data_IF_231257754474
#
_entry.id   IF_231257754474
#
_cell.length_a   1.000
_cell.length_b   1.000
_cell.length_c   1.000
_cell.angle_alpha   90.00
_cell.angle_beta   90.00
_cell.angle_gamma   90.00
#
_symmetry.space_group_name_H-M   'P 1'
#
loop_
_entity.id
_entity.type
_entity.pdbx_description
1 polymer ?
#
# COMPACT_ATOMS: atom_id res chain seq x y z
N UNK A 1 41.22 -40.35 -10.50
CA UNK A 1 40.82 -39.45 -9.40
C UNK A 1 40.42 -38.15 -9.92
N UNK A 2 38.86 -38.49 -9.18
CA UNK A 2 38.24 -37.22 -9.27
C UNK A 2 38.52 -36.53 -8.50
N UNK A 3 39.36 -35.42 -8.74
CA UNK A 3 39.22 -33.81 -8.25
C UNK A 3 37.77 -33.13 -7.67
N UNK A 4 37.44 -33.57 -6.32
CA UNK A 4 36.42 -32.65 -6.03
C UNK A 4 36.69 -31.05 -5.78
N UNK A 5 35.87 -30.46 -6.99
CA UNK A 5 36.14 -29.08 -7.12
C UNK A 5 35.08 -28.46 -5.94
N UNK A 6 35.87 -27.66 -4.92
CA UNK A 6 36.02 -26.91 -4.02
C UNK A 6 34.78 -25.71 -4.27
N UNK A 7 33.36 -25.95 -4.03
CA UNK A 7 32.51 -24.72 -4.08
C UNK A 7 32.82 -23.61 -3.35
N UNK A 8 33.42 -22.69 -4.06
CA UNK A 8 33.38 -20.84 -3.63
C UNK A 8 32.47 -20.89 -3.49
N UNK A 9 31.69 -20.93 -2.37
CA UNK A 9 30.65 -19.70 -1.70
C UNK A 9 30.72 -18.14 -2.01
N UNK A 10 29.45 -17.54 -2.78
CA UNK A 10 30.00 -16.10 -3.27
C UNK A 10 30.10 -15.17 -2.33
N UNK A 11 31.47 -14.59 -2.15
CA UNK A 11 31.65 -13.56 -0.78
C UNK A 11 30.45 -12.74 -0.48
N UNK A 12 29.66 -12.34 -1.64
CA UNK A 12 27.89 -11.75 -1.37
C UNK A 12 27.39 -12.14 -0.47
N UNK A 13 26.92 -13.16 -0.17
CA UNK A 13 26.48 -14.47 0.87
C UNK A 13 26.79 -14.17 2.21
N UNK A 14 28.32 -14.16 2.20
CA UNK A 14 28.58 -14.28 3.79
C UNK A 14 28.98 -12.64 4.44
N UNK A 15 29.06 -11.94 3.13
CA UNK A 15 28.67 -10.21 3.42
C UNK A 15 27.42 -9.68 4.05
N UNK A 16 26.21 -10.27 3.12
CA UNK A 16 25.03 -10.07 3.65
C UNK A 16 24.67 -10.84 4.76
N UNK A 17 24.61 -11.92 5.23
CA UNK A 17 24.80 -12.73 6.45
C UNK A 17 25.52 -11.68 7.68
N UNK A 18 26.85 -11.56 7.54
CA UNK A 18 27.45 -10.82 8.43
C UNK A 18 26.47 -9.26 8.60
N UNK A 19 26.39 -8.67 7.68
CA UNK A 19 25.62 -7.76 7.98
C UNK A 19 24.04 -7.65 8.74
N UNK A 20 23.12 -8.65 8.44
CA UNK A 20 22.56 -8.87 9.01
C UNK A 20 22.76 -9.84 10.14
N UNK A 21 23.80 -9.89 10.49
CA UNK A 21 23.86 -10.37 11.96
C UNK A 21 24.77 -9.46 13.26
N UNK A 22 24.17 -8.04 12.44
CA UNK A 22 24.96 -6.67 13.23
C UNK A 22 23.73 -6.82 14.44
N UNK A 23 24.02 -6.55 15.68
CA UNK A 23 22.82 -5.71 16.41
C UNK A 23 22.14 -4.85 16.35
N UNK A 24 22.76 -4.06 15.49
CA UNK A 24 21.78 -2.90 14.67
C UNK A 24 20.70 -3.24 13.45
N UNK A 25 20.93 -3.96 13.08
CA UNK A 25 19.84 -4.79 12.23
C UNK A 25 18.89 -5.37 12.91
N UNK A 26 19.40 -5.90 13.97
CA UNK A 26 18.23 -6.88 14.65
C UNK A 26 16.84 -5.68 15.26
N UNK A 27 17.71 -4.43 16.13
CA UNK A 27 17.04 -3.40 16.58
C UNK A 27 15.93 -2.58 15.38
N UNK A 28 16.73 -2.44 14.45
CA UNK A 28 15.64 -1.92 13.18
C UNK A 28 14.46 -3.14 12.88
N UNK A 29 14.87 -3.88 12.81
CA UNK A 29 13.86 -5.00 12.73
C UNK A 29 12.72 -4.97 13.50
N UNK A 30 13.25 -4.97 14.71
CA UNK A 30 12.15 -5.18 15.88
C UNK A 30 11.46 -3.83 16.07
N UNK A 31 12.47 -2.56 15.51
CA UNK A 31 11.28 -1.35 15.60
C UNK A 31 10.50 -1.44 14.67
N UNK A 32 10.77 -1.61 13.49
CA UNK A 32 9.95 -1.90 12.27
C UNK A 32 8.69 -2.65 12.70
N UNK A 33 8.61 -4.14 13.17
CA UNK A 33 7.98 -4.92 13.61
C UNK A 33 7.09 -4.52 14.63
N UNK A 34 7.43 -3.48 15.28
CA UNK A 34 6.64 -2.50 16.44
C UNK A 34 5.79 -1.64 15.86
N UNK A 35 6.64 -0.97 14.82
CA UNK A 35 5.53 -0.16 14.05
C UNK A 35 4.64 -0.42 13.53
N UNK A 36 4.80 -1.75 12.91
CA UNK A 36 3.59 -2.12 11.88
C UNK A 36 2.61 -3.06 12.88
N UNK A 37 2.95 -3.10 14.15
CA UNK A 37 2.16 -3.83 14.86
C UNK A 37 1.40 -2.77 15.46
N UNK A 38 1.62 -1.76 15.81
CA UNK A 38 0.80 -0.37 16.39
C UNK A 38 -0.17 0.06 15.34
N UNK A 39 0.27 0.10 14.15
CA UNK A 39 -0.35 0.59 13.04
C UNK A 39 -1.49 -0.40 12.86
N UNK A 40 -1.33 -1.66 13.36
CA UNK A 40 -2.40 -2.82 12.94
C UNK A 40 -3.28 -2.67 14.05
N UNK A 41 -2.53 -2.71 14.93
CA UNK A 41 -3.51 -2.95 16.60
C UNK A 41 -4.68 -2.15 16.62
N UNK A 42 -5.06 -1.15 15.94
CA UNK A 42 -6.79 -0.46 16.40
C UNK A 42 -7.33 -1.58 15.17
N UNK A 43 -6.66 -2.50 14.23
CA UNK A 43 -7.77 -2.77 13.38
C UNK A 43 -7.68 -4.19 13.75
N UNK A 44 -6.89 -4.94 14.88
CA UNK A 44 -7.10 -6.35 15.40
C UNK A 44 -8.05 -6.26 16.53
N UNK A 45 -7.68 -4.91 17.51
CA UNK A 45 -8.73 -4.72 18.79
C UNK A 45 -10.55 -3.86 18.04
N UNK A 46 -10.63 -3.91 17.10
CA UNK A 46 -11.94 -3.66 16.44
C UNK A 46 -12.85 -4.63 16.57
N UNK A 47 -13.72 -4.57 17.69
CA UNK A 47 -14.92 -5.49 17.68
C UNK A 47 -16.12 -5.27 17.07
N UNK A 48 -16.22 -3.92 16.29
CA UNK A 48 -17.33 -3.17 15.70
C UNK A 48 -17.63 -3.88 14.28
N UNK A 49 -16.36 -4.16 13.82
CA UNK A 49 -16.75 -4.66 12.34
C UNK A 49 -15.92 -6.09 12.34
N UNK A 50 -16.91 -6.83 11.73
CA UNK A 50 -16.16 -8.28 11.02
C UNK A 50 -15.72 -8.24 10.20
N UNK A 51 -14.65 -8.89 9.59
CA UNK A 51 -13.68 -9.37 8.50
C UNK A 51 -14.84 -10.60 7.43
N UNK A 52 -14.66 -9.53 6.71
CA UNK A 52 -15.89 -10.20 5.23
C UNK A 52 -15.07 -11.45 4.64
N UNK A 53 -15.66 -12.37 4.37
CA UNK A 53 -15.08 -13.38 3.53
C UNK A 53 -15.52 -13.37 2.13
N UNK A 54 -16.28 -12.90 1.77
CA UNK A 54 -16.68 -12.06 0.48
C UNK A 54 -17.48 -11.21 0.55
N UNK A 55 -17.57 -10.45 -0.63
CA UNK A 55 -18.05 -9.43 -1.09
C UNK A 55 -19.68 -9.10 -1.11
N UNK A 56 -19.92 -8.61 -0.69
CA UNK A 56 -21.64 -8.36 -0.43
C UNK A 56 -22.32 -8.67 -1.96
N UNK A 57 -23.48 -9.37 -2.02
CA UNK A 57 -24.35 -10.24 -2.74
C UNK A 57 -24.48 -8.53 -3.85
N UNK A 58 -25.37 -7.49 -3.46
CA UNK A 58 -25.13 -6.35 -3.83
C UNK A 58 -24.09 -5.27 -4.37
N UNK A 59 -23.03 -5.88 -4.11
CA UNK A 59 -21.62 -4.76 -4.01
C UNK A 59 -21.94 -3.53 -5.40
N UNK A 60 -22.15 -4.17 -6.56
CA UNK A 60 -21.96 -3.52 -7.87
C UNK A 60 -23.58 -3.19 -7.98
N UNK A 61 -24.38 -2.90 -6.85
CA UNK A 61 -25.55 -1.79 -7.55
C UNK A 61 -25.41 -0.92 -8.02
N UNK A 62 -25.96 -0.22 -8.98
CA UNK A 62 -26.19 1.07 -9.25
C UNK A 62 -25.87 2.18 -7.55
N UNK A 63 -25.54 3.26 -7.67
CA UNK A 63 -25.65 3.86 -6.97
C UNK A 63 -27.37 4.37 -6.00
N UNK A 64 -27.43 4.81 -5.37
CA UNK A 64 -28.69 5.34 -4.78
C UNK A 64 -29.38 6.64 -5.91
N UNK A 65 -30.52 6.59 -6.26
CA UNK A 65 -30.51 7.90 -6.90
C UNK A 65 -29.98 9.30 -6.62
N UNK A 66 -30.36 9.41 -5.08
CA UNK A 66 -30.00 10.92 -4.34
C UNK A 66 -28.95 11.08 -4.16
N UNK A 67 -27.84 9.66 -4.22
CA UNK A 67 -26.37 9.80 -3.90
C UNK A 67 -25.87 10.35 -5.38
N UNK A 68 -26.64 9.83 -6.74
CA UNK A 68 -26.05 10.29 -7.92
C UNK A 68 -26.09 11.73 -8.26
N UNK A 69 -27.48 12.16 -7.61
CA UNK A 69 -28.08 13.38 -7.77
C UNK A 69 -27.13 14.72 -7.32
N UNK A 70 -26.38 14.22 -6.21
CA UNK A 70 -25.34 14.99 -4.87
C UNK A 70 -24.12 15.15 -6.03
N UNK A 71 -23.50 14.00 -6.77
CA UNK A 71 -22.43 13.73 -7.11
C UNK A 71 -22.35 14.64 -8.60
N UNK A 72 -23.67 14.69 -9.21
CA UNK A 72 -23.57 15.42 -10.58
C UNK A 72 -23.19 17.06 -10.23
N UNK A 73 -23.42 17.65 -9.38
CA UNK A 73 -22.88 18.89 -8.89
C UNK A 73 -21.57 18.98 -8.39
N UNK A 74 -20.77 18.11 -7.71
CA UNK A 74 -19.60 17.75 -7.54
C UNK A 74 -18.57 18.18 -7.90
N UNK A 75 -17.73 18.93 -7.62
CA UNK A 75 -16.30 19.01 -8.29
C UNK A 75 -15.17 18.05 -8.66
N UNK A 76 -15.20 16.50 -7.97
CA UNK A 76 -14.91 15.56 -8.69
C UNK A 76 -15.50 15.14 -9.98
N UNK A 77 -16.85 15.27 -9.97
CA UNK A 77 -17.50 14.61 -10.95
C UNK A 77 -17.49 15.73 -11.95
N UNK A 78 -17.37 16.96 -12.15
CA UNK A 78 -17.32 18.25 -13.25
C UNK A 78 -15.37 17.83 -13.65
N UNK A 79 -14.53 17.84 -12.60
CA UNK A 79 -13.55 17.66 -13.07
C UNK A 79 -13.33 16.60 -14.03
N UNK A 80 -13.58 14.82 -13.50
CA UNK A 80 -13.89 13.76 -13.71
C UNK A 80 -14.42 13.99 -15.76
N UNK A 81 -15.01 14.95 -15.52
CA UNK A 81 -16.17 14.70 -17.38
C UNK A 81 -15.02 15.70 -17.79
N UNK A 82 -14.95 16.83 -17.46
CA UNK A 82 -13.47 17.49 -18.47
C UNK A 82 -12.54 16.54 -18.62
N UNK A 83 -11.73 16.05 -17.74
CA UNK A 83 -10.54 15.02 -17.74
C UNK A 83 -10.92 14.36 -18.70
N UNK A 84 -12.49 13.48 -19.11
CA UNK A 84 -12.59 12.15 -20.17
C UNK A 84 -12.97 13.14 -21.03
N UNK A 85 -13.72 14.56 -21.44
CA UNK A 85 -13.46 15.43 -22.60
C UNK A 85 -12.42 16.00 -23.40
N UNK A 86 -11.02 15.88 -22.39
CA UNK A 86 -9.76 16.33 -22.87
C UNK A 86 -9.42 17.45 -22.71
N UNK A 87 -10.22 17.91 -21.75
CA UNK A 87 -9.88 19.84 -21.06
C UNK A 87 -8.25 19.47 -20.50
N UNK A 88 -7.50 20.69 -20.91
CA UNK A 88 -6.21 20.51 -20.57
C UNK A 88 -6.63 21.10 -18.99
N UNK A 89 -5.87 20.09 -17.95
CA UNK A 89 -5.51 20.07 -16.49
C UNK A 89 -4.49 21.34 -16.68
N UNK A 90 -4.84 22.22 -15.53
CA UNK A 90 -3.83 23.70 -15.30
C UNK A 90 -2.49 22.71 -14.49
N UNK A 91 -1.36 23.64 -14.89
CA UNK A 91 -0.29 23.07 -14.12
C UNK A 91 0.02 23.55 -12.62
N UNK A 92 -1.69 23.55 -12.35
CA UNK A 92 -1.32 24.02 -11.14
C UNK A 92 -1.97 22.47 -10.01
N UNK A 93 -3.45 21.81 -11.09
CA UNK A 93 -3.49 20.66 -11.02
C UNK A 93 -2.27 19.54 -10.90
N UNK A 94 -1.46 19.39 -11.02
CA UNK A 94 -0.48 18.79 -11.77
C UNK A 94 0.46 18.65 -10.48
N UNK A 95 0.40 19.74 -9.49
CA UNK A 95 1.39 19.53 -8.26
C UNK A 95 0.57 19.68 -6.93
N UNK A 96 0.96 18.24 -6.58
CA UNK A 96 0.58 18.10 -5.26
C UNK A 96 1.96 18.07 -4.55
N UNK A 97 1.63 19.03 -3.28
CA UNK A 97 2.84 19.38 -2.73
C UNK A 97 2.74 18.98 -1.12
N UNK A 98 3.10 18.43 -0.86
CA UNK A 98 2.85 17.60 0.58
C UNK A 98 3.62 18.94 1.48
N UNK A 99 3.09 19.53 1.96
CA UNK A 99 3.70 20.72 2.83
C UNK A 99 3.72 19.77 4.60
#
# INVERSE_FOLDING_TARGET
MTETQEVQEPLITSAIFYFLSRPTVDALIKSEKQRRYNRLHAHYQNDVWEKRTKPPENWNTPLPEWMQKEFENSYLHIRSKEIKQGAEVSPLDTKCTIL
#
